data_IF_246368326710
#
_entry.id   IF_246368326710
#
_cell.length_a   1.000
_cell.length_b   1.000
_cell.length_c   1.000
_cell.angle_alpha   90.00
_cell.angle_beta   90.00
_cell.angle_gamma   90.00
#
_symmetry.space_group_name_H-M   'P 1'
#
loop_
_entity.id
_entity.type
_entity.pdbx_description
1 polymer ?
#
# COMPACT_ATOMS: atom_id res chain seq x y z
N UNK A 1 -1.61 -14.44 18.21
CA UNK A 1 -2.66 -12.95 18.17
C UNK A 1 -1.95 -11.80 17.35
N UNK A 2 -0.66 -12.00 17.32
CA UNK A 2 0.17 -10.20 17.39
C UNK A 2 -0.06 -9.83 16.00
N UNK A 3 0.12 -10.56 14.66
CA UNK A 3 -0.14 -10.46 13.91
C UNK A 3 -1.02 -9.46 13.18
N UNK A 4 -2.50 -9.54 13.83
CA UNK A 4 -3.47 -9.23 14.07
C UNK A 4 -3.65 -7.88 14.56
N UNK A 5 -3.30 -8.19 16.16
CA UNK A 5 -3.29 -7.02 16.76
C UNK A 5 -2.59 -5.92 15.88
N UNK A 6 -0.91 -6.30 15.41
CA UNK A 6 -0.32 -5.36 14.33
C UNK A 6 -1.23 -4.55 13.64
N UNK A 7 -1.49 -5.18 12.98
CA UNK A 7 -2.63 -5.43 11.51
C UNK A 7 -3.59 -3.85 11.85
N UNK A 8 -4.43 -4.24 13.08
CA UNK A 8 -4.83 -3.72 14.04
C UNK A 8 -4.82 -1.91 14.14
N UNK A 9 -3.11 -1.88 14.62
CA UNK A 9 -2.79 -1.10 14.96
C UNK A 9 -2.30 0.24 14.06
N UNK A 10 -1.92 -0.76 12.94
CA UNK A 10 -1.53 0.08 11.69
C UNK A 10 -2.73 0.90 11.02
N UNK A 11 -3.87 0.18 10.69
CA UNK A 11 -5.48 1.16 10.68
C UNK A 11 -5.28 2.37 11.79
N UNK A 12 -5.68 1.84 13.28
CA UNK A 12 -5.63 3.22 14.15
C UNK A 12 -5.03 3.89 13.91
N UNK A 13 -3.50 4.00 13.83
CA UNK A 13 -2.12 4.61 13.46
C UNK A 13 -2.67 5.62 12.26
N UNK A 14 -3.17 4.90 10.86
CA UNK A 14 -3.39 5.74 9.79
C UNK A 14 -4.93 7.01 10.34
N UNK A 15 -5.97 5.98 10.77
CA UNK A 15 -6.87 7.37 11.39
C UNK A 15 -6.54 7.96 11.80
N UNK A 16 -5.41 7.85 13.22
CA UNK A 16 -4.97 9.03 14.10
C UNK A 16 -4.36 10.21 13.44
N UNK A 17 -3.79 10.05 11.80
CA UNK A 17 -3.24 10.85 10.88
C UNK A 17 -3.79 11.69 10.30
N UNK A 18 -5.28 11.23 10.13
CA UNK A 18 -6.17 11.63 9.72
C UNK A 18 -6.89 10.97 8.61
N UNK A 19 -6.72 10.03 7.98
CA UNK A 19 -7.38 9.62 6.83
C UNK A 19 -8.37 8.71 6.81
N UNK A 20 -9.37 8.88 6.18
CA UNK A 20 -10.70 8.14 6.49
C UNK A 20 -10.97 6.29 5.91
N UNK A 21 -10.83 5.67 7.39
CA UNK A 21 -10.73 4.23 6.87
C UNK A 21 -11.66 3.72 7.63
N UNK A 22 -12.59 4.08 7.86
CA UNK A 22 -14.00 3.52 8.30
C UNK A 22 -14.88 3.36 6.79
N UNK A 23 -14.76 3.84 5.56
CA UNK A 23 -15.41 3.73 4.83
C UNK A 23 -14.56 2.86 3.87
N UNK A 24 -13.68 1.74 4.41
CA UNK A 24 -13.06 1.11 3.78
C UNK A 24 -13.81 -0.42 3.75
N UNK A 25 -13.98 -1.55 3.07
CA UNK A 25 -13.95 -2.70 3.45
C UNK A 25 -12.69 -3.78 3.84
N UNK A 26 -12.99 -5.08 3.76
CA UNK A 26 -11.25 -5.48 4.55
C UNK A 26 -10.70 -5.95 3.79
N UNK A 27 -10.63 -6.24 2.32
CA UNK A 27 -9.75 -6.20 1.33
C UNK A 27 -8.90 -4.69 1.11
N UNK A 28 -9.23 -3.47 1.25
CA UNK A 28 -8.86 -2.36 1.31
C UNK A 28 -7.98 -2.36 2.33
N UNK A 29 -8.70 -2.43 3.72
CA UNK A 29 -7.98 -2.16 5.06
C UNK A 29 -6.71 -3.28 4.18
N UNK A 30 -6.91 -4.43 4.55
CA UNK A 30 -5.66 -5.92 3.79
C UNK A 30 -4.77 -4.72 3.23
N UNK A 31 -4.52 -4.42 2.62
CA UNK A 31 -3.67 -3.64 1.37
C UNK A 31 -3.02 -2.31 2.51
N UNK A 32 -3.73 -1.28 3.04
CA UNK A 32 -3.03 -0.51 3.66
C UNK A 32 -2.19 -0.61 4.92
N UNK A 33 -2.86 -2.25 5.86
CA UNK A 33 -1.81 -2.82 6.81
C UNK A 33 -0.43 -3.28 6.08
N UNK A 34 -0.88 -3.60 4.74
CA UNK A 34 0.11 -4.07 3.89
C UNK A 34 1.57 -3.23 3.63
N UNK A 35 0.81 -2.08 3.37
CA UNK A 35 1.48 -1.14 2.80
C UNK A 35 2.40 -0.85 4.36
N UNK A 36 1.75 0.21 5.27
CA UNK A 36 2.13 0.75 6.30
C UNK A 36 3.13 -0.90 7.79
N UNK A 37 3.02 -2.10 6.64
CA UNK A 37 3.87 -3.41 7.21
C UNK A 37 5.51 -2.93 6.67
N UNK A 38 5.20 -2.86 5.33
CA UNK A 38 6.41 -2.81 4.12
C UNK A 38 7.46 -1.40 4.71
N UNK A 39 6.59 -0.20 4.88
CA UNK A 39 7.19 1.07 5.24
C UNK A 39 7.28 1.55 6.30
N UNK A 40 6.69 0.98 7.65
CA UNK A 40 6.27 1.61 8.44
C UNK A 40 5.11 2.83 8.77
N UNK A 41 4.88 3.37 9.54
CA UNK A 41 3.47 4.57 9.76
C UNK A 41 4.65 5.55 8.94
N UNK A 42 5.59 6.42 9.30
CA UNK A 42 5.91 7.19 9.05
C UNK A 42 6.32 7.60 7.18
N UNK A 43 6.74 6.46 6.79
CA UNK A 43 6.91 6.35 5.18
C UNK A 43 5.54 5.94 4.11
N UNK A 44 4.85 5.26 5.21
CA UNK A 44 3.54 5.24 4.39
C UNK A 44 2.88 6.47 4.46
N UNK A 45 2.67 7.59 5.47
CA UNK A 45 2.30 8.24 5.67
C UNK A 45 3.39 9.50 4.17
N UNK A 46 3.99 9.39 4.01
CA UNK A 46 4.89 9.86 2.81
C UNK A 46 4.59 9.47 1.36
N UNK A 47 4.70 8.07 1.39
CA UNK A 47 4.04 7.55 0.69
C UNK A 47 2.50 7.66 -0.46
N UNK A 48 1.56 7.58 0.63
CA UNK A 48 -0.14 8.20 0.48
C UNK A 48 0.10 9.75 0.01
N UNK A 49 0.98 11.01 0.70
CA UNK A 49 1.24 12.03 0.13
C UNK A 49 2.20 12.56 -1.05
N UNK A 50 2.35 11.15 -1.63
CA UNK A 50 3.13 10.76 -2.77
C UNK A 50 4.78 12.25 -2.29
N UNK A 51 4.61 12.16 -1.74
CA UNK A 51 6.12 13.43 -0.86
C UNK A 51 7.36 12.43 -0.57
N UNK A 52 7.50 11.59 -0.75
CA UNK A 52 8.99 10.29 -0.83
C UNK A 52 10.20 10.92 -1.01
N UNK A 53 11.31 11.40 -0.88
CA UNK A 53 12.16 12.12 -1.42
C UNK A 53 12.85 10.83 -2.65
N UNK A 54 13.47 11.36 -3.31
CA UNK A 54 14.54 10.52 -3.85
C UNK A 54 15.67 9.45 -3.11
N UNK A 55 16.14 10.05 -2.09
CA UNK A 55 17.11 9.79 -1.76
C UNK A 55 16.43 8.82 -1.01
N UNK A 56 15.38 8.73 0.22
CA UNK A 56 14.65 7.58 0.85
C UNK A 56 13.73 6.85 0.03
N UNK A 57 13.30 7.24 -1.27
CA UNK A 57 13.11 6.24 -2.36
C UNK A 57 14.46 4.75 -2.68
N UNK A 58 15.20 5.52 -2.59
CA UNK A 58 16.78 4.75 -3.23
C UNK A 58 16.64 3.62 -1.98
N UNK A 59 16.73 4.37 -0.65
CA UNK A 59 17.09 3.52 0.55
C UNK A 59 15.91 2.18 0.34
N UNK A 60 14.91 2.82 0.67
CA UNK A 60 13.49 1.79 0.70
C UNK A 60 13.41 1.16 -0.05
N UNK A 61 13.68 1.26 -1.85
CA UNK A 61 14.05 0.23 -3.28
C UNK A 61 14.96 -0.77 -2.96
N UNK A 62 16.11 -0.29 -2.98
CA UNK A 62 17.22 -1.03 -2.36
C UNK A 62 17.23 -2.17 -1.01
N UNK A 63 16.47 -1.75 0.08
CA UNK A 63 16.36 -2.96 1.40
C UNK A 63 15.30 -3.69 0.83
N UNK A 64 13.89 -3.05 -0.54
CA UNK A 64 12.92 -4.39 -0.67
C UNK A 64 13.11 -5.13 -1.66
N UNK A 65 14.31 -4.71 -2.75
CA UNK A 65 14.84 -5.56 -4.13
C UNK A 65 16.35 -5.38 -4.10
N UNK A 66 17.12 -5.39 -3.54
CA UNK A 66 18.39 -5.34 -3.76
C UNK A 66 18.47 -4.31 -4.72
N UNK A 67 20.47 -4.09 -4.40
CA UNK A 67 20.87 -2.92 -5.13
C UNK A 67 20.45 -2.62 -6.95
N UNK A 68 21.05 -4.00 -7.51
CA UNK A 68 20.80 -4.18 -8.74
C UNK A 68 19.49 -3.85 -9.21
N UNK A 69 18.52 -4.88 -9.07
CA UNK A 69 16.97 -4.67 -9.05
C UNK A 69 16.45 -3.32 -8.90
N UNK A 70 17.13 -2.25 -7.99
CA UNK A 70 16.54 -1.11 -7.50
C UNK A 70 17.09 -0.16 -8.47
N UNK A 71 18.57 -0.27 -9.38
CA UNK A 71 19.30 0.43 -10.31
C UNK A 71 18.38 0.08 -11.72
N UNK A 72 18.23 -0.97 -11.58
CA UNK A 72 17.06 -1.12 -12.79
C UNK A 72 15.95 -0.07 -12.87
N UNK A 73 14.87 -0.73 -12.41
CA UNK A 73 13.81 0.02 -12.16
C UNK A 73 13.79 1.54 -12.17
N UNK A 74 15.05 2.11 -11.83
CA UNK A 74 15.14 3.49 -11.01
C UNK A 74 15.47 4.14 -13.03
N UNK A 75 16.37 3.40 -13.52
CA UNK A 75 16.23 3.33 -15.06
C UNK A 75 15.10 3.37 -15.52
N UNK A 76 14.61 2.20 -15.62
CA UNK A 76 13.49 2.18 -16.35
C UNK A 76 12.39 2.99 -15.79
N UNK A 77 12.00 3.89 -14.92
CA UNK A 77 11.28 4.51 -14.40
C UNK A 77 11.44 6.27 -14.65
N UNK A 78 12.50 6.50 -14.86
CA UNK A 78 13.59 7.74 -13.98
C UNK A 78 13.20 8.28 -13.23
N UNK A 79 13.66 7.65 -12.47
CA UNK A 79 13.90 8.26 -11.09
C UNK A 79 13.39 7.43 -9.90
N UNK A 80 14.13 7.23 -8.52
CA UNK A 80 13.96 6.19 -7.57
C UNK A 80 12.42 6.43 -6.90
N UNK A 81 12.08 7.70 -6.85
CA UNK A 81 10.73 7.71 -6.34
C UNK A 81 9.60 7.04 -7.34
N UNK A 82 9.79 7.32 -8.25
CA UNK A 82 8.83 6.58 -9.18
C UNK A 82 8.66 5.04 -9.68
N UNK A 83 10.16 4.62 -9.50
CA UNK A 83 10.59 3.23 -9.04
C UNK A 83 9.47 2.70 -8.13
N UNK A 84 9.60 3.02 -6.85
CA UNK A 84 9.50 2.91 -5.59
C UNK A 84 8.14 2.78 -5.58
N UNK A 85 7.68 3.82 -6.09
CA UNK A 85 5.98 3.94 -6.01
C UNK A 85 5.65 2.69 -7.06
N UNK A 86 5.96 2.68 -7.56
CA UNK A 86 5.61 1.79 -9.10
C UNK A 86 5.40 0.64 -8.30
N UNK A 87 6.49 -0.11 -8.01
CA UNK A 87 6.86 -1.24 -7.17
C UNK A 87 5.87 -1.83 -6.43
N UNK A 88 6.31 -0.83 -4.96
CA UNK A 88 5.50 -1.30 -4.19
C UNK A 88 3.75 -1.79 -4.54
N UNK A 89 3.13 -0.25 -5.12
CA UNK A 89 1.91 -0.69 -5.52
C UNK A 89 1.81 -1.65 -6.40
N UNK A 90 2.38 -2.14 -7.57
CA UNK A 90 2.27 -3.48 -8.01
C UNK A 90 1.88 -4.64 -7.13
N UNK A 91 3.05 -4.21 -5.94
CA UNK A 91 3.56 -5.97 -5.17
C UNK A 91 2.77 -6.02 -4.16
N UNK A 92 2.23 -5.02 -3.60
CA UNK A 92 0.84 -4.98 -2.73
C UNK A 92 -0.35 -5.69 -3.54
N UNK A 93 -0.93 -4.86 -5.12
CA UNK A 93 -1.86 -5.30 -5.51
C UNK A 93 -1.87 -7.01 -5.96
N UNK A 94 -0.31 -7.34 -6.11
CA UNK A 94 -0.08 -8.61 -6.80
C UNK A 94 -0.22 -9.57 -5.42
N UNK A 95 -0.16 -9.04 -4.56
CA UNK A 95 0.03 -10.27 -2.90
C UNK A 95 -1.47 -10.02 -2.10
N UNK A 96 -2.10 -9.07 -2.64
CA UNK A 96 -3.69 -8.81 -1.63
C UNK A 96 -4.48 -9.09 -2.82
N UNK A 97 -4.27 -9.89 -3.96
CA UNK A 97 -5.86 -10.58 -4.93
C UNK A 97 -6.85 -11.26 -3.94
N UNK A 98 -8.04 -11.05 -4.21
CA UNK A 98 -9.30 -11.70 -3.63
C UNK A 98 -9.45 -12.89 -4.49
N UNK A 99 -8.97 -12.49 -5.97
CA UNK A 99 -9.63 -13.85 -6.68
C UNK A 99 -8.64 -15.30 -6.29
N UNK A 100 -7.24 -14.41 -5.69
CA UNK A 100 -6.32 -15.95 -5.45
C UNK A 100 -6.69 -16.22 -4.15
N UNK A 101 -7.09 -15.37 -3.37
CA UNK A 101 -7.40 -15.82 -1.79
C UNK A 101 -8.28 -15.91 -1.14
N UNK A 102 -9.69 -15.27 -1.73
CA UNK A 102 -10.70 -15.34 -1.15
C UNK A 102 -11.18 -16.42 -2.06
N UNK A 103 -12.64 -17.33 -1.42
CA UNK A 103 -13.62 -18.15 -1.92
C UNK A 103 -14.10 -17.86 -3.05
N UNK A 104 -13.73 -18.53 -4.01
CA UNK A 104 -14.71 -17.88 -5.50
C UNK A 104 -15.87 -17.89 -5.36
N UNK A 105 -16.63 -18.38 -4.55
CA UNK A 105 -18.65 -18.51 -4.47
C UNK A 105 -19.08 -16.89 -3.34
N UNK A 106 -17.93 -16.52 -2.72
CA UNK A 106 -17.72 -15.21 -2.02
C UNK A 106 -17.37 -13.90 -3.25
N UNK A 107 -16.34 -14.11 -3.89
CA UNK A 107 -15.93 -13.25 -4.76
C UNK A 107 -16.92 -12.97 -6.07
N UNK A 108 -17.61 -14.22 -5.98
CA UNK A 108 -19.11 -13.96 -7.65
C UNK A 108 -20.11 -13.89 -7.14
N UNK A 109 -20.22 -13.95 -5.26
CA UNK A 109 -21.85 -13.23 -5.57
C UNK A 109 -22.29 -12.01 -4.55
N UNK A 110 -20.84 -11.42 -3.98
CA UNK A 110 -20.77 -10.18 -3.12
C UNK A 110 -20.16 -9.23 -4.27
N UNK A 111 -19.73 -9.74 -6.10
CA UNK A 111 -18.99 -8.45 -6.77
C UNK A 111 -17.59 -7.88 -5.72
N UNK A 112 -17.04 -8.34 -5.01
CA UNK A 112 -16.39 -7.91 -4.65
C UNK A 112 -14.95 -7.30 -5.58
N UNK A 113 -14.67 -6.00 -5.89
CA UNK A 113 -13.95 -5.99 -6.70
C UNK A 113 -12.45 -5.54 -6.20
N UNK A 114 -11.77 -6.22 -6.57
CA UNK A 114 -10.03 -6.01 -5.79
C UNK A 114 -9.69 -4.28 -6.48
N UNK A 115 -9.36 -3.64 -5.25
CA UNK A 115 -9.23 -2.27 -6.04
C UNK A 115 -7.54 -2.34 -6.02
N UNK A 116 -7.25 -1.50 -6.45
CA UNK A 116 -5.86 -0.99 -6.69
C UNK A 116 -4.95 0.07 -6.04
N UNK A 117 -4.41 -1.13 -4.85
CA UNK A 117 -3.64 0.63 -3.76
C UNK A 117 -3.69 1.71 -4.44
N UNK A 118 -3.62 2.71 -5.76
CA UNK A 118 -3.63 4.02 -5.98
C UNK A 118 -5.21 4.18 -5.60
N UNK A 119 -6.09 3.79 -5.76
CA UNK A 119 -7.97 4.25 -5.73
C UNK A 119 -7.91 4.43 -4.54
N UNK A 120 -7.27 3.38 -3.59
CA UNK A 120 -7.59 3.14 -2.04
C UNK A 120 -7.13 4.77 -1.52
N UNK A 121 -5.41 5.14 -1.78
CA UNK A 121 -4.98 6.58 -1.45
C UNK A 121 -5.93 6.63 -1.63
N UNK A 122 -6.70 7.22 -2.74
CA UNK A 122 -7.50 8.55 -3.52
C UNK A 122 -8.64 8.47 -2.36
N UNK A 123 -9.47 7.52 -2.21
CA UNK A 123 -10.75 7.27 -1.30
C UNK A 123 -10.00 8.07 0.13
N UNK A 124 -8.79 7.49 0.91
CA UNK A 124 -8.56 7.34 2.24
C UNK A 124 -8.49 9.48 2.35
N UNK A 125 -7.82 9.95 1.29
CA UNK A 125 -7.58 11.58 1.36
C UNK A 125 -8.86 12.22 0.99
N UNK A 126 -10.06 11.90 0.61
CA UNK A 126 -10.77 12.40 0.36
C UNK A 126 -12.09 12.47 1.78
N UNK A 127 -12.20 13.88 2.31
CA UNK A 127 -12.57 13.77 3.57
C UNK A 127 -13.69 15.09 3.39
N UNK A 128 -15.02 14.77 3.58
CA UNK A 128 -16.51 15.11 3.28
C UNK A 128 -16.34 16.47 4.08
N UNK A 129 -16.28 17.65 3.39
CA UNK A 129 -16.45 18.88 3.93
C UNK A 129 -17.89 18.79 4.57
#
# INVERSE_FOLDING_TARGET
MAAVDYGVENLASLKRAGYNIDGLNDAEKAKLIYLTHHLGLSDAIHFIKNNITEDNAKKLLIAQVGNESAISKAKKNRGYMKAHRKWLMDYIDDNINLEIYFCPELTNSCKIETLALKLIINKIQEVDE
#
